data_IF_538201940756
#
_entry.id   IF_538201940756
#
_cell.length_a   1.000
_cell.length_b   1.000
_cell.length_c   1.000
_cell.angle_alpha   90.00
_cell.angle_beta   90.00
_cell.angle_gamma   90.00
#
_symmetry.space_group_name_H-M   'P 1'
#
loop_
_entity.id
_entity.type
_entity.pdbx_description
1 polymer ?
#
# COMPACT_ATOMS: atom_id res chain seq x y z
N UNK A 1 5.17 16.15 25.51
CA UNK A 1 5.15 14.92 25.04
C UNK A 1 3.77 14.74 23.70
N UNK A 2 3.40 15.56 23.55
CA UNK A 2 1.81 15.62 22.80
C UNK A 2 2.57 15.58 21.33
N UNK A 3 4.00 16.12 20.73
CA UNK A 3 4.31 16.78 19.37
C UNK A 3 5.16 15.32 19.21
N UNK A 4 5.72 14.47 19.87
CA UNK A 4 7.11 13.58 19.35
C UNK A 4 5.72 12.67 18.60
N UNK A 5 4.83 11.70 19.03
CA UNK A 5 3.99 10.86 18.83
C UNK A 5 3.45 11.33 16.91
N UNK A 6 2.98 12.61 16.67
CA UNK A 6 2.45 13.26 15.54
C UNK A 6 3.76 12.82 14.25
N UNK A 7 4.67 12.90 14.98
CA UNK A 7 6.27 13.27 14.22
C UNK A 7 6.83 11.89 13.90
N UNK A 8 6.61 10.89 15.03
CA UNK A 8 7.13 9.30 14.43
C UNK A 8 5.81 9.16 13.44
N UNK A 9 4.54 9.44 13.48
CA UNK A 9 4.09 8.83 12.34
C UNK A 9 3.57 9.05 10.74
N UNK A 10 4.25 10.65 11.03
CA UNK A 10 4.62 11.37 9.85
C UNK A 10 5.84 10.70 9.52
N UNK A 11 6.70 10.18 10.25
CA UNK A 11 8.03 9.39 9.58
C UNK A 11 7.89 7.83 9.59
N UNK A 12 7.12 7.45 9.89
CA UNK A 12 5.92 6.24 9.59
C UNK A 12 5.40 6.07 7.76
N UNK A 13 4.65 7.29 7.61
CA UNK A 13 3.51 7.67 6.69
C UNK A 13 4.91 7.66 5.37
N UNK A 14 5.81 8.47 5.80
CA UNK A 14 7.04 8.65 4.63
C UNK A 14 7.31 7.32 4.17
N UNK A 15 7.74 6.66 5.26
CA UNK A 15 8.88 5.53 4.68
C UNK A 15 7.78 4.47 4.24
N UNK A 16 6.72 4.47 4.36
CA UNK A 16 5.69 3.65 3.54
C UNK A 16 5.86 3.89 1.92
N UNK A 17 5.23 5.19 1.64
CA UNK A 17 4.95 5.37 0.38
C UNK A 17 6.70 5.63 0.19
N UNK A 18 7.41 5.94 0.34
CA UNK A 18 9.24 5.52 0.16
C UNK A 18 9.21 4.07 -0.71
N UNK A 19 8.48 2.81 0.19
CA UNK A 19 8.41 1.48 -0.18
C UNK A 19 7.56 1.28 -1.63
N UNK A 20 6.48 1.88 -1.24
CA UNK A 20 5.71 1.79 -2.47
C UNK A 20 6.53 2.42 -3.94
N UNK A 21 7.12 3.83 -3.85
CA UNK A 21 8.22 4.44 -4.98
C UNK A 21 8.90 3.20 -5.25
N UNK A 22 9.88 2.69 -4.52
CA UNK A 22 10.78 1.98 -4.21
C UNK A 22 10.03 0.58 -5.21
N UNK A 23 9.23 0.07 -4.40
CA UNK A 23 8.69 -1.33 -5.57
C UNK A 23 8.24 -0.66 -6.85
N UNK A 24 7.33 0.07 -7.23
CA UNK A 24 7.44 1.03 -8.53
C UNK A 24 8.61 1.38 -9.84
N UNK A 25 9.75 1.51 -8.77
CA UNK A 25 11.16 1.92 -9.75
C UNK A 25 12.04 0.36 -9.48
N UNK A 26 11.68 -0.52 -9.00
CA UNK A 26 11.91 -2.00 -9.14
C UNK A 26 11.54 -3.02 -10.12
N UNK A 27 10.02 -2.31 -10.21
CA UNK A 27 9.29 -3.64 -11.22
C UNK A 27 9.23 -4.63 -10.07
N UNK A 28 9.10 -4.91 -8.73
CA UNK A 28 9.09 -6.08 -7.86
C UNK A 28 7.84 -5.72 -6.74
N UNK A 29 6.66 -6.41 -6.91
CA UNK A 29 6.31 -7.23 -7.76
C UNK A 29 6.01 -6.39 -9.00
N UNK A 30 6.00 -7.18 -9.59
CA UNK A 30 5.45 -6.48 -11.47
C UNK A 30 4.08 -6.11 -11.06
N UNK A 31 3.48 -6.85 -10.30
CA UNK A 31 1.93 -6.43 -10.05
C UNK A 31 1.67 -5.19 -9.66
N UNK A 32 2.60 -4.41 -8.89
CA UNK A 32 2.69 -2.70 -8.24
C UNK A 32 2.52 -2.01 -9.29
N UNK A 33 3.64 -2.21 -10.45
CA UNK A 33 3.63 -1.45 -11.70
C UNK A 33 2.18 -1.93 -12.47
N UNK A 34 1.79 -3.09 -12.97
CA UNK A 34 0.37 -3.15 -13.45
C UNK A 34 -0.90 -2.46 -12.72
N UNK A 35 -0.97 -2.68 -11.24
CA UNK A 35 -1.72 -1.71 -10.44
C UNK A 35 -1.79 -0.68 -10.67
N UNK A 36 -0.43 0.04 -10.55
CA UNK A 36 -0.06 1.83 -11.10
C UNK A 36 -0.79 2.10 -12.56
N UNK A 37 -0.30 1.40 -13.60
CA UNK A 37 -1.09 1.51 -14.33
C UNK A 37 -1.98 1.34 -14.80
N UNK A 38 -3.13 0.80 -14.86
CA UNK A 38 -4.31 0.18 -14.48
C UNK A 38 -5.00 1.57 -13.93
N UNK A 39 -4.82 1.64 -12.89
CA UNK A 39 -5.35 3.04 -12.43
C UNK A 39 -4.99 4.40 -12.71
N UNK A 40 -4.28 4.47 -13.47
CA UNK A 40 -3.89 5.54 -14.04
C UNK A 40 -5.24 5.78 -15.78
N UNK A 41 -5.04 4.86 -15.92
CA UNK A 41 -5.99 4.31 -17.14
C UNK A 41 -7.66 4.16 -16.87
N UNK A 42 -7.58 4.17 -15.34
CA UNK A 42 -8.75 4.06 -14.74
C UNK A 42 -9.38 5.73 -14.18
N UNK A 43 -8.41 6.67 -14.48
CA UNK A 43 -8.37 8.28 -14.04
C UNK A 43 -7.89 8.71 -12.67
N UNK A 44 -7.42 8.12 -11.91
CA UNK A 44 -6.85 8.74 -11.06
C UNK A 44 -5.24 9.02 -11.03
N UNK A 45 -5.01 10.08 -10.52
CA UNK A 45 -3.43 11.16 -10.54
C UNK A 45 -2.70 10.01 -10.33
N UNK A 46 -1.27 10.35 -10.75
CA UNK A 46 -0.31 9.59 -9.98
C UNK A 46 0.30 9.70 -8.89
N UNK A 47 -0.49 10.70 -8.12
CA UNK A 47 -0.02 10.79 -6.27
C UNK A 47 -1.16 9.68 -5.71
N UNK A 48 -2.51 9.59 -6.51
CA UNK A 48 -3.67 9.06 -5.93
C UNK A 48 -3.37 7.14 -6.29
N UNK A 49 -2.68 7.14 -7.03
CA UNK A 49 -2.17 6.06 -7.29
C UNK A 49 -0.87 5.68 -6.80
N UNK A 50 -0.31 6.19 -6.33
CA UNK A 50 1.00 5.70 -5.10
C UNK A 50 0.31 5.63 -3.56
N UNK A 51 -0.26 6.47 -3.45
CA UNK A 51 -1.31 6.45 -2.28
C UNK A 51 -2.21 5.02 -1.98
N UNK A 52 -2.70 4.71 -3.19
CA UNK A 52 -3.53 3.41 -2.99
C UNK A 52 -2.48 2.44 -2.65
N UNK A 53 -1.45 2.36 -3.53
CA UNK A 53 -0.43 1.55 -3.62
C UNK A 53 -0.12 1.65 -1.69
N UNK A 54 0.33 2.57 -1.26
CA UNK A 54 0.93 2.37 -0.31
C UNK A 54 0.07 2.42 1.04
N UNK A 55 -1.55 2.21 0.56
CA UNK A 55 -2.28 1.84 1.70
C UNK A 55 -1.98 0.19 2.03
N UNK A 56 -1.99 -0.29 0.47
CA UNK A 56 -1.15 -1.95 0.58
C UNK A 56 -0.32 -2.29 1.20
N UNK A 57 1.12 -1.55 0.69
CA UNK A 57 1.86 -1.44 1.78
C UNK A 57 1.79 -1.30 3.64
N UNK A 58 1.04 -0.79 3.69
CA UNK A 58 0.54 -0.16 5.67
C UNK A 58 -0.03 -1.43 5.79
N UNK A 59 -0.98 -1.92 5.00
CA UNK A 59 -1.73 -3.13 5.39
C UNK A 59 -1.01 -4.49 6.12
N UNK A 60 0.25 -4.89 5.19
CA UNK A 60 1.11 -5.68 4.93
C UNK A 60 2.20 -5.52 6.05
N UNK A 61 2.69 -4.36 6.11
CA UNK A 61 3.20 -4.04 7.62
C UNK A 61 2.72 -3.80 8.77
N UNK A 62 1.71 -3.79 8.56
CA UNK A 62 0.60 -3.59 9.94
C UNK A 62 0.16 -5.27 10.32
N UNK A 63 -0.10 -5.53 9.02
CA UNK A 63 -0.38 -7.68 9.50
C UNK A 63 1.01 -8.50 10.30
N UNK A 64 1.92 -7.81 9.61
CA UNK A 64 3.53 -8.49 9.78
C UNK A 64 3.60 -8.07 11.37
N UNK A 65 3.98 -7.12 11.29
CA UNK A 65 3.76 -6.66 12.90
C UNK A 65 2.76 -7.27 13.91
N UNK A 66 1.93 -7.13 13.39
CA UNK A 66 1.00 -7.44 14.47
C UNK A 66 0.59 -9.26 14.73
N UNK A 67 0.75 -10.03 13.55
CA UNK A 67 0.62 -11.14 14.03
C UNK A 67 2.11 -12.02 13.97
N UNK A 68 3.20 -10.91 14.01
CA UNK A 68 4.53 -11.85 13.65
C UNK A 68 4.99 -12.80 12.91
N UNK A 69 3.98 -12.72 11.54
CA UNK A 69 3.91 -13.31 10.78
C UNK A 69 5.42 -12.84 9.65
N UNK A 70 5.63 -13.56 8.78
CA UNK A 70 6.38 -13.00 6.99
C UNK A 70 5.29 -12.53 6.24
N UNK A 71 5.83 -11.51 5.45
CA UNK A 71 5.08 -11.37 4.20
C UNK A 71 4.54 -12.49 3.75
N UNK A 72 3.30 -11.90 3.02
CA UNK A 72 2.65 -13.13 1.88
C UNK A 72 2.38 -12.41 1.07
N UNK A 73 2.88 -12.83 -0.22
CA UNK A 73 3.26 -12.71 -1.73
C UNK A 73 1.67 -12.42 -2.47
N UNK A 74 1.19 -13.68 -2.14
CA UNK A 74 -0.07 -13.99 -2.46
C UNK A 74 -1.35 -13.12 -2.12
N UNK A 75 -1.22 -12.77 -0.87
CA UNK A 75 -2.55 -11.34 -0.30
C UNK A 75 -2.29 -10.33 -0.91
N UNK A 76 -0.37 -10.01 -0.50
CA UNK A 76 -0.26 -8.98 -1.31
C UNK A 76 -0.87 -8.50 -2.66
N UNK A 77 -0.24 -9.03 -3.38
CA UNK A 77 -0.61 -9.11 -5.03
C UNK A 77 -2.48 -9.23 -5.30
N UNK A 78 -2.98 -9.73 -4.48
CA UNK A 78 -4.90 -10.19 -4.25
C UNK A 78 -4.93 -8.55 -3.84
N UNK A 79 -4.33 -8.11 -2.76
CA UNK A 79 -4.67 -6.54 -2.32
C UNK A 79 -4.40 -5.50 -3.93
N UNK A 80 -3.48 -5.63 -4.02
CA UNK A 80 -2.64 -4.30 -5.48
C UNK A 80 -3.84 -4.98 -6.36
N UNK A 81 -4.37 -6.03 -6.77
CA UNK A 81 -5.19 -6.06 -8.05
C UNK A 81 -6.50 -5.94 -7.84
N UNK A 82 -6.85 -6.17 -6.09
CA UNK A 82 -8.26 -5.44 -5.94
C UNK A 82 -8.43 -3.48 -6.26
N UNK A 83 -7.48 -3.33 -5.53
CA UNK A 83 -7.31 -1.49 -6.08
C UNK A 83 -7.96 -1.16 -7.31
N UNK A 84 -8.80 -0.34 -7.24
CA UNK A 84 -8.94 0.76 -5.85
C UNK A 84 -9.73 0.16 -4.75
N UNK A 85 -10.31 -0.78 -4.21
CA UNK A 85 -11.05 -0.93 -3.21
C UNK A 85 -9.90 -1.66 -2.16
N UNK A 86 -10.43 -0.68 -1.29
CA UNK A 86 -9.02 -0.95 -0.04
C UNK A 86 -9.21 -1.85 0.65
N UNK A 87 -7.88 -2.54 1.04
CA UNK A 87 -7.42 -3.57 1.47
C UNK A 87 -7.87 -4.05 3.15
N UNK A 88 -8.62 -3.13 3.80
CA UNK A 88 -9.58 -3.30 5.03
C UNK A 88 -10.84 -2.85 4.94
N UNK A 89 -11.34 -2.71 3.60
CA UNK A 89 -13.03 -2.96 3.22
C UNK A 89 -13.81 -4.88 3.03
N UNK A 90 -14.14 -5.16 3.94
CA UNK A 90 -14.90 -6.30 3.28
C UNK A 90 -15.98 -6.29 2.46
N UNK A 91 -16.09 -7.57 1.83
CA UNK A 91 -17.76 -7.67 1.26
C UNK A 91 -18.56 -7.20 1.35
N UNK A 92 -18.87 -7.02 2.65
CA UNK A 92 -19.77 -6.68 4.01
C UNK A 92 -20.06 -5.30 3.60
N UNK A 93 -19.02 -4.20 3.24
CA UNK A 93 -18.75 -3.08 3.28
C UNK A 93 -19.55 -2.24 1.71
N UNK A 94 -19.88 -3.17 1.21
CA UNK A 94 -20.24 -2.76 -0.51
C UNK A 94 -21.81 -3.14 -0.78
#
# INVERSE_FOLDING_TARGET
>A
MRSSGKESGRLAGKAILEVGDNQLRAGDPPETRETFNRLLNEGYSENEAKRLIANVVLSEVYDVLKEGRKSDPFKYTKRLNNLPAMPWETEEDK
#
